data_IF_768276592182
#
_entry.id   IF_768276592182
#
_cell.length_a   1.000
_cell.length_b   1.000
_cell.length_c   1.000
_cell.angle_alpha   90.00
_cell.angle_beta   90.00
_cell.angle_gamma   90.00
#
_symmetry.space_group_name_H-M   'P 1'
#
loop_
_entity.id
_entity.type
_entity.pdbx_description
1 polymer ?
#
# COMPACT_ATOMS: atom_id res chain seq x y z
N UNK A 1 53.72 55.48 -2.76
CA UNK A 1 52.99 54.17 -3.17
C UNK A 1 51.34 54.14 -2.73
N UNK A 2 50.82 55.48 -2.72
CA UNK A 2 49.41 55.18 -2.93
C UNK A 2 48.74 55.33 -4.21
N UNK A 3 48.97 55.76 -4.57
CA UNK A 3 48.14 56.21 -5.94
C UNK A 3 47.92 54.79 -7.15
N UNK A 4 49.17 54.60 -6.72
CA UNK A 4 49.19 53.02 -7.99
C UNK A 4 48.27 52.24 -7.64
N UNK A 5 48.04 51.72 -6.17
CA UNK A 5 46.75 50.81 -5.68
C UNK A 5 45.71 51.33 -6.07
N UNK A 6 44.94 52.55 -6.26
CA UNK A 6 43.90 52.80 -6.74
C UNK A 6 43.95 52.28 -7.85
N UNK A 7 44.83 53.15 -8.89
CA UNK A 7 44.49 52.73 -10.18
C UNK A 7 44.72 51.43 -10.42
N UNK A 8 45.13 50.51 -9.51
CA UNK A 8 45.17 49.26 -10.11
C UNK A 8 43.48 48.77 -9.78
N UNK A 9 43.01 48.85 -8.52
CA UNK A 9 41.54 48.99 -8.12
C UNK A 9 40.73 49.20 -8.96
N UNK A 10 41.00 50.41 -9.75
CA UNK A 10 39.67 50.83 -10.59
C UNK A 10 39.97 49.74 -11.80
N UNK A 11 41.26 49.29 -12.53
CA UNK A 11 41.28 48.35 -13.22
C UNK A 11 40.59 46.94 -12.93
N UNK A 12 40.60 46.76 -11.77
CA UNK A 12 40.10 45.53 -11.24
C UNK A 12 38.63 45.42 -11.58
N UNK A 13 38.14 47.07 -10.47
CA UNK A 13 36.50 46.73 -10.51
C UNK A 13 36.36 46.95 -11.79
N UNK A 14 36.71 48.00 -13.21
CA UNK A 14 36.00 48.07 -14.07
C UNK A 14 36.51 46.64 -15.01
N UNK A 15 36.82 45.87 -14.80
CA UNK A 15 37.14 44.59 -15.59
C UNK A 15 36.07 43.40 -15.10
N UNK A 16 35.67 43.26 -13.70
CA UNK A 16 34.62 43.06 -13.18
C UNK A 16 33.49 43.63 -13.24
N UNK A 17 33.13 44.20 -13.70
CA UNK A 17 31.55 45.49 -13.86
C UNK A 17 31.32 44.89 -15.23
N UNK A 18 32.90 45.64 -16.42
CA UNK A 18 32.60 44.55 -18.18
C UNK A 18 32.23 43.15 -17.77
N UNK A 19 32.71 42.53 -17.13
CA UNK A 19 32.28 40.57 -16.96
C UNK A 19 30.88 40.43 -16.83
N UNK A 20 30.43 41.38 -15.62
CA UNK A 20 29.17 41.46 -15.12
C UNK A 20 27.72 41.56 -15.87
N UNK A 21 28.00 42.62 -16.90
CA UNK A 21 27.22 43.21 -17.86
C UNK A 21 27.17 42.04 -19.23
N UNK A 22 28.33 41.43 -19.49
CA UNK A 22 28.42 40.39 -20.43
C UNK A 22 27.75 39.42 -19.79
N UNK A 23 27.55 39.02 -19.12
CA UNK A 23 27.24 37.75 -18.14
C UNK A 23 25.53 37.86 -18.37
N UNK A 24 25.24 39.17 -17.54
CA UNK A 24 23.97 39.67 -18.16
C UNK A 24 23.11 39.47 -19.44
N UNK A 25 23.98 40.24 -20.53
CA UNK A 25 23.33 39.87 -21.83
C UNK A 25 23.37 38.34 -22.44
N UNK A 26 24.32 37.64 -21.54
CA UNK A 26 24.43 36.18 -22.37
C UNK A 26 23.10 35.13 -21.29
N UNK A 27 23.18 35.89 -20.40
CA UNK A 27 21.66 35.22 -19.87
C UNK A 27 20.31 36.29 -20.83
N UNK A 28 20.22 37.67 -20.64
CA UNK A 28 18.69 38.39 -21.56
C UNK A 28 18.65 37.76 -22.29
N UNK A 29 19.84 36.98 -23.15
CA UNK A 29 19.93 36.69 -25.29
C UNK A 29 19.44 34.96 -24.45
N UNK A 30 19.95 33.74 -23.99
CA UNK A 30 19.17 33.01 -22.99
C UNK A 30 18.32 32.97 -23.14
N UNK A 31 17.12 33.65 -21.89
CA UNK A 31 16.05 33.88 -21.77
C UNK A 31 15.15 34.44 -23.00
N UNK A 32 15.54 34.72 -23.91
CA UNK A 32 14.78 35.74 -24.83
C UNK A 32 14.82 34.68 -26.07
N UNK A 33 16.20 33.83 -26.16
CA UNK A 33 15.70 32.45 -27.55
C UNK A 33 14.92 30.87 -26.50
N UNK A 34 15.00 30.97 -25.44
CA UNK A 34 14.34 30.13 -25.18
C UNK A 34 12.62 30.88 -24.88
N UNK A 35 11.80 31.57 -24.93
CA UNK A 35 10.96 32.68 -24.90
C UNK A 35 10.40 32.30 -26.34
N UNK A 36 11.38 32.36 -26.93
CA UNK A 36 10.47 31.86 -28.74
C UNK A 36 9.94 30.55 -28.54
N UNK A 37 10.39 29.61 -27.57
CA UNK A 37 10.33 28.35 -28.36
C UNK A 37 8.98 28.06 -27.37
N UNK A 38 8.34 29.06 -26.16
CA UNK A 38 7.04 28.83 -25.22
C UNK A 38 6.29 29.82 -26.60
N UNK A 39 6.54 30.28 -27.09
CA UNK A 39 5.26 30.92 -28.43
C UNK A 39 4.77 29.88 -28.74
N UNK A 40 3.21 29.81 -28.62
CA UNK A 40 1.90 28.54 -29.11
C UNK A 40 1.99 28.32 -30.54
N UNK A 41 2.55 29.77 -31.35
CA UNK A 41 2.61 29.40 -32.09
C UNK A 41 3.50 28.68 -33.10
N UNK A 42 4.78 28.22 -32.10
CA UNK A 42 5.61 27.69 -32.94
C UNK A 42 5.63 26.35 -32.14
N UNK A 43 5.01 25.73 -31.16
CA UNK A 43 5.15 24.35 -30.58
C UNK A 43 3.68 24.03 -30.20
N UNK A 44 2.99 23.51 -31.20
CA UNK A 44 1.72 22.81 -31.08
C UNK A 44 1.47 22.09 -29.94
N UNK A 45 2.33 21.38 -29.19
CA UNK A 45 2.00 20.49 -27.70
C UNK A 45 1.76 21.75 -26.85
N UNK A 46 2.16 23.19 -26.50
CA UNK A 46 1.65 23.78 -25.82
C UNK A 46 0.15 24.27 -26.04
N UNK A 47 -0.22 23.96 -26.79
CA UNK A 47 -1.71 24.35 -27.24
C UNK A 47 -2.28 23.25 -26.97
N UNK A 48 -1.96 21.72 -27.30
CA UNK A 48 -2.36 21.22 -26.70
C UNK A 48 -2.48 20.55 -25.00
N UNK A 49 -1.09 20.98 -23.95
CA UNK A 49 -1.12 21.35 -22.56
C UNK A 49 -2.26 22.45 -22.15
N UNK A 50 -2.29 23.50 -22.89
CA UNK A 50 -3.00 24.28 -22.80
C UNK A 50 -4.51 23.89 -22.82
N UNK A 51 -5.16 23.24 -23.56
CA UNK A 51 -6.60 22.38 -23.41
C UNK A 51 -6.51 21.47 -22.86
N UNK A 52 -5.54 20.51 -21.92
CA UNK A 52 -5.83 20.01 -20.82
C UNK A 52 -5.46 20.56 -19.46
N UNK A 53 -4.84 21.52 -19.47
CA UNK A 53 -4.68 22.63 -18.20
C UNK A 53 -6.02 22.89 -18.16
N UNK A 54 -6.63 23.51 -19.26
CA UNK A 54 -8.26 24.51 -19.37
C UNK A 54 -9.16 23.33 -19.26
N UNK A 55 -9.07 21.98 -19.28
CA UNK A 55 -10.05 20.93 -18.86
C UNK A 55 -10.69 20.48 -20.24
N UNK A 56 -10.74 21.58 -21.48
CA UNK A 56 -11.25 21.45 -22.38
C UNK A 56 -11.31 20.00 -23.46
N UNK A 57 -10.68 19.43 -23.02
CA UNK A 57 -10.62 17.90 -23.89
C UNK A 57 -11.05 17.23 -22.96
N UNK A 58 -11.01 17.08 -21.39
CA UNK A 58 -12.52 16.35 -20.59
C UNK A 58 -13.76 16.87 -21.14
N UNK A 59 -14.10 17.85 -21.52
CA UNK A 59 -15.74 18.23 -21.60
C UNK A 59 -15.82 17.79 -23.28
N UNK A 60 -15.21 17.28 -24.06
CA UNK A 60 -15.73 17.00 -25.47
C UNK A 60 -15.36 15.24 -25.01
N UNK A 61 -15.24 14.98 -24.13
CA UNK A 61 -14.78 13.30 -23.90
C UNK A 61 -16.22 12.93 -23.37
N UNK A 62 -16.97 14.09 -22.49
CA UNK A 62 -17.73 13.65 -21.58
C UNK A 62 -19.23 13.66 -22.60
N UNK A 63 -19.28 14.75 -23.47
CA UNK A 63 -20.24 14.98 -24.04
C UNK A 63 -20.50 13.98 -25.57
N UNK A 64 -19.13 13.52 -25.71
CA UNK A 64 -19.08 12.04 -26.40
C UNK A 64 -19.56 11.06 -25.84
N UNK A 65 -19.48 10.48 -24.57
CA UNK A 65 -19.86 9.72 -23.81
C UNK A 65 -21.46 9.92 -23.35
N UNK A 66 -21.96 11.03 -23.44
CA UNK A 66 -23.27 10.96 -23.11
C UNK A 66 -23.80 10.79 -24.26
N UNK A 67 -23.60 11.21 -25.39
CA UNK A 67 -24.38 10.81 -26.77
C UNK A 67 -24.35 9.05 -26.99
N UNK A 68 -23.16 8.81 -26.21
CA UNK A 68 -22.84 7.04 -26.90
C UNK A 68 -23.92 6.26 -25.57
N UNK A 69 -24.14 7.29 -24.79
CA UNK A 69 -24.84 6.39 -23.50
C UNK A 69 -26.60 6.35 -24.05
N UNK A 70 -26.90 6.99 -24.53
CA UNK A 70 -28.77 7.43 -24.80
C UNK A 70 -28.94 6.69 -25.36
N UNK A 71 -28.33 5.64 -26.33
CA UNK A 71 -28.28 4.75 -27.38
C UNK A 71 -28.21 2.83 -26.52
N UNK A 72 -29.12 2.64 -25.79
CA UNK A 72 -29.53 1.54 -25.13
C UNK A 72 -29.78 0.52 -26.37
N UNK A 73 -29.21 -0.43 -26.60
CA UNK A 73 -29.43 -1.21 -27.50
C UNK A 73 -30.60 -2.32 -26.73
N UNK A 74 -31.32 -2.70 -27.37
CA UNK A 74 -32.72 -3.55 -26.84
C UNK A 74 -31.95 -4.90 -26.09
N UNK A 75 -30.70 -5.73 -26.22
CA UNK A 75 -30.42 -6.75 -25.81
C UNK A 75 -29.83 -6.22 -24.11
N UNK A 76 -29.06 -5.28 -24.26
CA UNK A 76 -28.90 -4.33 -22.69
C UNK A 76 -30.01 -4.03 -21.46
N UNK A 77 -31.13 -4.01 -22.16
CA UNK A 77 -32.48 -4.09 -21.64
C UNK A 77 -33.08 -5.49 -20.84
N UNK A 78 -32.90 -6.37 -21.89
CA UNK A 78 -33.34 -7.55 -21.38
C UNK A 78 -32.07 -8.37 -20.17
N UNK A 79 -30.58 -7.92 -20.38
CA UNK A 79 -29.56 -8.30 -19.38
C UNK A 79 -30.13 -7.53 -17.76
N UNK A 80 -30.72 -6.46 -17.89
CA UNK A 80 -30.58 -6.02 -16.86
C UNK A 80 -32.14 -6.00 -16.14
N UNK A 81 -32.89 -6.72 -16.67
CA UNK A 81 -34.26 -7.55 -16.20
C UNK A 81 -33.85 -8.52 -15.84
N UNK A 82 -33.42 -9.38 -16.54
CA UNK A 82 -32.72 -10.82 -15.92
C UNK A 82 -31.72 -10.71 -14.69
N UNK A 83 -31.15 -10.04 -14.71
CA UNK A 83 -30.08 -9.49 -13.77
C UNK A 83 -30.87 -9.21 -12.31
N UNK A 84 -31.88 -8.39 -12.28
CA UNK A 84 -32.95 -7.90 -11.47
C UNK A 84 -34.06 -9.03 -10.99
N UNK A 85 -33.84 -10.37 -12.04
CA UNK A 85 -34.98 -11.57 -11.23
C UNK A 85 -33.53 -12.29 -10.48
N UNK A 86 -32.27 -12.31 -11.12
CA UNK A 86 -31.42 -13.18 -10.13
C UNK A 86 -31.27 -12.49 -8.87
N UNK A 87 -31.28 -11.09 -8.76
CA UNK A 87 -31.25 -10.68 -7.41
C UNK A 87 -32.30 -11.09 -6.17
N UNK A 88 -33.56 -11.10 -6.63
CA UNK A 88 -34.48 -11.15 -6.08
C UNK A 88 -34.41 -12.99 -5.41
N UNK A 89 -34.07 -13.96 -6.28
CA UNK A 89 -33.82 -14.81 -5.87
C UNK A 89 -32.33 -15.25 -4.87
N UNK A 90 -31.22 -14.52 -5.11
CA UNK A 90 -30.26 -14.63 -4.28
C UNK A 90 -30.31 -14.26 -2.59
N UNK A 91 -31.35 -12.84 -3.17
CA UNK A 91 -31.89 -12.51 -1.63
C UNK A 91 -33.16 -13.56 -0.73
N UNK A 92 -33.50 -14.25 -1.65
CA UNK A 92 -34.51 -15.32 -0.81
C UNK A 92 -34.05 -16.60 -0.09
N UNK A 93 -32.92 -16.98 -0.74
CA UNK A 93 -31.93 -17.95 -0.27
C UNK A 93 -31.19 -17.49 0.81
N UNK A 94 -30.52 -16.31 0.87
CA UNK A 94 -30.03 -15.45 2.19
C UNK A 94 -30.60 -15.68 3.37
N UNK A 95 -32.09 -15.43 3.19
CA UNK A 95 -32.83 -15.44 4.44
C UNK A 95 -33.17 -17.29 5.02
N UNK A 96 -32.85 -18.19 4.45
CA UNK A 96 -33.12 -19.21 4.34
C UNK A 96 -31.99 -20.47 5.16
N UNK A 97 -30.46 -19.79 4.75
CA UNK A 97 -29.16 -20.18 6.13
C UNK A 97 -29.19 -19.15 7.06
N UNK A 98 -29.88 -18.56 7.34
CA UNK A 98 -29.36 -17.61 8.41
C UNK A 98 -29.84 -18.59 10.04
N UNK A 99 -30.17 -19.26 9.80
CA UNK A 99 -30.92 -20.40 10.82
C UNK A 99 -30.42 -21.81 11.51
N UNK A 100 -29.11 -22.14 10.61
CA UNK A 100 -28.38 -23.42 10.68
C UNK A 100 -26.69 -22.77 10.88
N UNK A 101 -26.15 -23.32 11.66
CA UNK A 101 -24.54 -23.74 11.88
C UNK A 101 -23.94 -23.04 12.91
N UNK A 102 -24.12 -23.06 14.05
CA UNK A 102 -23.10 -22.86 15.20
C UNK A 102 -21.92 -24.02 15.15
N UNK A 103 -20.37 -23.64 15.32
CA UNK A 103 -19.57 -24.12 16.53
C UNK A 103 -18.34 -24.83 16.38
N UNK A 104 -17.27 -24.43 15.88
CA UNK A 104 -15.52 -24.98 16.94
C UNK A 104 -15.12 -25.41 16.32
N UNK A 105 -13.89 -25.38 16.91
CA UNK A 105 -12.93 -26.39 17.41
C UNK A 105 -11.70 -25.70 16.22
N UNK A 106 -10.75 -24.95 16.81
CA UNK A 106 -9.31 -25.00 17.84
C UNK A 106 -8.50 -25.58 16.98
N UNK A 107 -6.99 -24.94 17.01
CA UNK A 107 -5.41 -24.90 17.03
C UNK A 107 -5.04 -26.10 17.80
N UNK A 108 -3.88 -27.05 17.54
CA UNK A 108 -3.04 -27.52 17.79
C UNK A 108 -1.43 -26.75 17.14
N UNK A 109 -0.24 -26.83 18.55
CA UNK A 109 0.66 -26.20 18.21
C UNK A 109 1.88 -27.31 18.90
N UNK A 110 2.96 -27.51 18.22
CA UNK A 110 3.65 -28.61 18.48
C UNK A 110 4.77 -28.50 19.62
N UNK A 111 5.12 -29.49 20.42
CA UNK A 111 5.73 -29.22 21.27
C UNK A 111 7.54 -30.10 20.82
N UNK A 112 8.28 -29.23 21.35
CA UNK A 112 9.83 -29.83 21.60
C UNK A 112 10.37 -30.41 22.97
N UNK A 113 10.92 -32.12 23.47
CA UNK A 113 10.83 -32.81 23.75
C UNK A 113 11.85 -32.12 25.48
N UNK A 114 13.08 -31.56 25.80
CA UNK A 114 13.40 -31.08 26.43
C UNK A 114 12.66 -29.92 27.45
N UNK A 115 12.54 -29.04 26.96
CA UNK A 115 11.65 -28.16 27.47
C UNK A 115 10.90 -28.48 28.06
N UNK A 116 9.86 -29.42 27.78
CA UNK A 116 9.19 -30.07 28.19
C UNK A 116 9.16 -30.71 30.37
N UNK A 117 10.27 -31.23 30.31
CA UNK A 117 11.04 -31.71 31.27
C UNK A 117 11.72 -30.99 32.20
N UNK A 118 11.97 -29.93 31.87
CA UNK A 118 12.37 -28.37 32.78
C UNK A 118 11.09 -28.24 33.10
N UNK A 119 10.16 -27.88 32.62
CA UNK A 119 8.60 -27.17 32.52
C UNK A 119 8.11 -27.56 33.91
N UNK A 120 8.66 -29.11 33.21
CA UNK A 120 7.44 -29.98 34.30
C UNK A 120 7.80 -30.22 35.74
N UNK A 121 9.62 -30.40 35.50
CA UNK A 121 9.90 -30.27 37.20
C UNK A 121 9.69 -28.96 38.00
N UNK A 122 9.57 -27.80 36.99
CA UNK A 122 9.46 -26.90 37.80
C UNK A 122 7.60 -26.61 38.24
N UNK A 123 6.98 -26.93 37.25
CA UNK A 123 5.20 -26.89 38.07
C UNK A 123 5.54 -28.01 39.35
N UNK A 124 6.01 -29.55 38.96
CA UNK A 124 6.19 -30.09 40.19
C UNK A 124 6.68 -28.77 41.44
N UNK A 125 7.77 -28.48 41.60
CA UNK A 125 8.16 -27.74 42.43
C UNK A 125 7.06 -26.60 42.81
N UNK A 126 6.48 -25.77 42.06
CA UNK A 126 5.54 -24.99 42.04
C UNK A 126 4.63 -25.82 43.28
N UNK A 127 4.00 -26.82 42.40
CA UNK A 127 2.54 -28.07 43.22
C UNK A 127 2.96 -28.34 44.41
N UNK A 128 3.97 -28.42 44.55
CA UNK A 128 4.91 -29.18 45.93
C UNK A 128 5.13 -27.96 46.81
N UNK A 129 5.16 -26.76 46.41
CA UNK A 129 5.40 -25.66 47.62
C UNK A 129 3.83 -25.23 47.90
N UNK A 130 2.74 -25.49 46.94
CA UNK A 130 1.38 -24.93 47.56
C UNK A 130 0.42 -26.54 47.88
N UNK A 131 1.13 -27.01 48.49
CA UNK A 131 0.62 -28.19 48.43
C UNK A 131 0.11 -28.56 50.08
N UNK A 132 0.47 -27.58 51.11
CA UNK A 132 0.49 -27.98 52.47
C UNK A 132 -1.07 -26.47 52.18
N UNK A 133 -1.84 -27.22 53.46
CA UNK A 133 -2.99 -26.36 53.39
C UNK A 133 -2.91 -24.91 53.96
N UNK A 134 -1.69 -24.56 54.67
CA UNK A 134 -1.49 -23.50 54.96
C UNK A 134 -0.02 -23.10 54.66
N UNK A 135 0.50 -22.59 53.26
CA UNK A 135 2.09 -22.73 52.63
C UNK A 135 2.68 -21.61 53.55
N UNK A 136 3.87 -21.64 54.01
CA UNK A 136 4.95 -21.60 54.90
C UNK A 136 4.81 -20.08 54.05
N UNK A 137 5.71 -18.81 54.12
CA UNK A 137 5.96 -17.81 53.67
C UNK A 137 7.10 -17.58 52.70
N UNK A 138 7.88 -18.94 52.94
CA UNK A 138 9.33 -18.95 52.53
C UNK A 138 8.88 -19.92 51.13
N UNK A 139 7.35 -21.14 51.29
CA UNK A 139 7.26 -22.04 50.10
C UNK A 139 6.28 -20.77 49.46
N UNK A 140 5.87 -19.85 49.39
CA UNK A 140 5.05 -18.66 48.44
C UNK A 140 6.29 -18.02 47.63
N UNK A 141 7.27 -17.63 48.21
CA UNK A 141 8.93 -17.34 48.08
C UNK A 141 9.16 -18.10 46.36
N UNK A 142 8.93 -19.13 47.06
CA UNK A 142 9.91 -20.27 46.14
C UNK A 142 8.83 -20.48 44.76
N UNK A 143 7.51 -20.56 45.30
CA UNK A 143 6.34 -20.74 43.80
C UNK A 143 6.29 -19.79 43.59
N UNK A 144 6.67 -18.27 43.46
CA UNK A 144 6.60 -17.12 43.01
C UNK A 144 7.74 -16.65 42.30
N UNK A 145 8.92 -17.46 42.97
CA UNK A 145 10.36 -17.46 41.85
C UNK A 145 10.30 -18.53 40.62
N UNK A 146 9.63 -19.51 41.39
CA UNK A 146 9.55 -20.50 40.06
C UNK A 146 8.47 -19.93 39.27
N UNK A 147 7.33 -19.58 39.11
CA UNK A 147 6.80 -18.95 38.48
C UNK A 147 7.29 -17.84 37.45
N UNK A 148 8.10 -17.00 37.98
CA UNK A 148 9.14 -16.02 37.11
C UNK A 148 9.76 -16.73 35.80
N UNK A 149 10.15 -18.37 36.67
CA UNK A 149 11.36 -19.13 35.97
C UNK A 149 10.38 -19.52 34.85
N UNK A 150 9.15 -20.12 34.95
CA UNK A 150 8.87 -20.67 33.78
C UNK A 150 8.51 -19.64 32.84
N UNK A 151 7.62 -18.34 32.93
CA UNK A 151 7.62 -17.19 32.23
C UNK A 151 8.65 -16.95 31.09
N UNK A 152 9.84 -17.39 32.37
CA UNK A 152 11.35 -16.70 31.48
C UNK A 152 11.61 -17.62 30.46
N UNK A 153 11.24 -18.90 30.61
CA UNK A 153 11.27 -20.12 29.52
C UNK A 153 10.72 -20.07 28.68
N UNK A 154 9.27 -19.87 28.81
CA UNK A 154 8.51 -19.73 27.87
C UNK A 154 8.84 -18.74 26.80
N UNK A 155 9.35 -17.36 27.51
CA UNK A 155 9.65 -15.94 26.94
C UNK A 155 10.53 -16.18 25.53
N UNK A 156 12.00 -17.24 26.50
CA UNK A 156 13.23 -17.56 25.65
C UNK A 156 12.93 -18.71 24.51
N UNK A 157 11.97 -19.00 24.89
CA UNK A 157 11.58 -20.65 23.64
C UNK A 157 11.05 -19.37 22.60
N UNK A 158 10.52 -18.49 22.54
CA UNK A 158 10.45 -17.27 21.56
C UNK A 158 11.51 -16.22 21.25
N UNK A 159 12.62 -16.46 22.14
CA UNK A 159 13.83 -15.57 21.61
C UNK A 159 14.73 -15.95 21.22
N UNK A 160 14.98 -17.10 21.58
CA UNK A 160 16.36 -17.99 21.30
C UNK A 160 16.88 -18.54 20.19
N UNK A 161 15.65 -18.27 18.85
CA UNK A 161 16.06 -18.53 18.14
C UNK A 161 17.05 -16.60 17.28
N UNK A 162 17.01 -16.32 18.15
CA UNK A 162 17.33 -14.79 18.18
C UNK A 162 18.77 -14.49 18.03
N UNK A 163 19.94 -14.49 19.04
CA UNK A 163 21.03 -14.49 19.15
C UNK A 163 22.20 -15.37 19.63
N UNK A 164 23.05 -15.67 19.01
CA UNK A 164 24.44 -15.53 19.37
C UNK A 164 25.55 -15.35 18.16
N UNK A 165 26.13 -14.73 17.21
CA UNK A 165 27.23 -15.09 17.01
C UNK A 165 27.03 -13.67 15.99
N UNK A 166 28.18 -13.15 15.63
CA UNK A 166 28.87 -12.14 14.95
C UNK A 166 28.96 -13.44 13.65
N UNK A 167 27.64 -13.46 13.32
CA UNK A 167 27.41 -14.41 12.02
C UNK A 167 26.69 -13.25 11.74
N UNK A 168 27.80 -12.40 10.15
CA UNK A 168 27.16 -11.62 9.32
C UNK A 168 25.13 -12.15 8.83
N UNK A 169 24.82 -11.22 9.17
CA UNK A 169 22.83 -11.10 9.08
C UNK A 169 22.65 -12.72 8.12
N UNK A 170 22.05 -13.43 7.85
CA UNK A 170 21.52 -14.40 7.38
C UNK A 170 21.38 -13.74 5.61
N UNK A 171 20.97 -13.01 5.34
CA UNK A 171 20.65 -12.07 4.35
C UNK A 171 21.74 -11.86 3.22
N UNK A 172 23.18 -12.15 4.17
CA UNK A 172 24.57 -11.42 3.51
C UNK A 172 25.26 -12.80 3.29
N UNK A 173 25.03 -13.94 3.73
CA UNK A 173 25.60 -15.53 3.23
C UNK A 173 24.32 -16.62 2.41
N UNK A 174 22.91 -15.85 2.65
CA UNK A 174 22.09 -16.85 1.74
C UNK A 174 22.21 -16.40 0.46
N UNK A 175 22.48 -16.96 -0.27
CA UNK A 175 22.29 -16.41 -1.82
C UNK A 175 20.22 -17.00 -1.67
N UNK A 176 19.72 -15.93 -1.87
CA UNK A 176 18.37 -15.72 -2.05
C UNK A 176 18.23 -15.65 -3.69
N UNK A 177 18.00 -17.02 -4.26
CA UNK A 177 17.23 -17.70 -5.32
C UNK A 177 16.15 -16.92 -5.78
N UNK A 178 15.95 -15.63 -6.26
CA UNK A 178 15.09 -14.78 -6.50
C UNK A 178 14.89 -15.44 -8.21
N UNK A 179 13.42 -15.96 -7.88
CA UNK A 179 13.31 -16.60 -9.03
C UNK A 179 12.14 -15.32 -9.77
N UNK A 180 13.06 -14.37 -10.53
CA UNK A 180 12.32 -13.71 -11.24
C UNK A 180 11.42 -14.03 -12.04
N UNK A 181 10.06 -13.78 -12.01
CA UNK A 181 8.92 -13.96 -12.91
C UNK A 181 9.00 -13.51 -14.16
N UNK A 182 8.75 -14.54 -15.35
CA UNK A 182 9.20 -14.37 -16.41
C UNK A 182 8.59 -13.29 -17.39
N UNK A 183 7.78 -12.29 -16.51
CA UNK A 183 7.51 -11.33 -16.84
C UNK A 183 8.44 -10.16 -16.88
N UNK A 184 9.01 -10.37 -15.88
CA UNK A 184 10.55 -9.80 -15.78
C UNK A 184 11.77 -9.78 -16.49
N UNK A 185 11.99 -10.93 -16.85
CA UNK A 185 12.97 -11.49 -17.38
C UNK A 185 13.00 -10.83 -19.11
N UNK A 186 11.53 -10.98 -19.79
CA UNK A 186 10.98 -10.47 -21.19
C UNK A 186 11.48 -9.00 -21.63
N UNK A 187 12.45 -8.65 -22.10
CA UNK A 187 12.38 -6.97 -22.39
C UNK A 187 10.98 -6.27 -23.19
N UNK A 188 10.36 -5.68 -22.67
CA UNK A 188 9.32 -5.05 -22.92
C UNK A 188 9.32 -3.58 -24.04
N UNK A 189 8.85 -4.38 -24.69
CA UNK A 189 9.10 -3.59 -26.23
C UNK A 189 7.37 -2.76 -26.10
N UNK A 190 7.86 -1.46 -25.31
CA UNK A 190 6.92 -0.72 -25.41
C UNK A 190 7.09 0.61 -27.15
N UNK A 191 6.22 0.30 -27.54
CA UNK A 191 5.58 0.83 -28.77
C UNK A 191 4.87 1.85 -28.29
N UNK A 192 5.82 3.56 -28.07
CA UNK A 192 4.96 4.48 -27.95
C UNK A 192 3.94 5.04 -28.80
N UNK A 193 3.40 4.41 -29.57
CA UNK A 193 2.25 4.96 -30.70
C UNK A 193 1.27 3.91 -30.46
N UNK A 194 1.05 2.96 -29.80
CA UNK A 194 0.30 1.64 -29.65
C UNK A 194 -0.44 2.23 -28.30
N UNK A 195 -1.79 2.74 -28.33
CA UNK A 195 -2.96 3.06 -27.11
C UNK A 195 -2.77 2.32 -26.01
N UNK A 196 -1.60 1.33 -25.59
CA UNK A 196 -2.23 -0.04 -25.25
C UNK A 196 -0.70 0.10 -23.97
N UNK A 197 -1.31 -0.33 -22.90
CA UNK A 197 -0.76 -0.57 -21.97
C UNK A 197 -0.18 -1.36 -21.22
N UNK A 198 0.96 -1.58 -21.56
CA UNK A 198 1.65 -3.17 -21.29
C UNK A 198 0.93 -4.01 -21.85
N UNK A 199 0.75 -3.80 -23.22
CA UNK A 199 0.23 -4.92 -24.53
C UNK A 199 -1.56 -5.08 -24.36
N UNK A 200 -2.19 -4.47 -22.98
CA UNK A 200 -3.46 -4.35 -23.07
C UNK A 200 -3.82 -3.08 -23.00
N UNK A 201 -5.28 -2.88 -23.86
CA UNK A 201 -6.11 -1.53 -24.12
C UNK A 201 -6.40 -0.97 -22.53
N UNK A 202 -6.08 0.17 -22.61
CA UNK A 202 -6.32 0.85 -21.29
C UNK A 202 -7.79 0.96 -20.70
N UNK A 203 -8.48 1.03 -21.57
CA UNK A 203 -10.52 0.61 -21.03
C UNK A 203 -10.31 -0.49 -21.04
N UNK A 204 -10.27 -1.47 -21.02
CA UNK A 204 -10.38 -3.13 -20.79
C UNK A 204 -9.86 -3.26 -19.46
N UNK A 205 -8.37 -2.71 -19.06
CA UNK A 205 -7.61 -3.00 -18.25
C UNK A 205 -8.23 -2.20 -17.20
N UNK A 206 -8.92 -1.29 -17.40
CA UNK A 206 -10.16 -0.32 -16.37
C UNK A 206 -10.84 -0.85 -16.03
N UNK A 207 -11.91 -1.73 -16.77
CA UNK A 207 -12.75 -2.26 -16.64
C UNK A 207 -12.60 -3.24 -15.44
N UNK A 208 -11.85 -4.23 -15.83
CA UNK A 208 -11.38 -5.14 -15.05
C UNK A 208 -10.55 -5.05 -13.61
N UNK A 209 -9.78 -3.68 -13.04
CA UNK A 209 -9.52 -3.42 -12.46
C UNK A 209 -11.24 -2.89 -11.55
N UNK A 210 -11.58 -2.06 -11.90
CA UNK A 210 -12.88 -1.85 -11.49
C UNK A 210 -13.87 -2.85 -11.08
N UNK A 211 -13.93 -3.66 -11.93
CA UNK A 211 -15.16 -5.24 -11.76
C UNK A 211 -14.33 -5.66 -10.54
N UNK A 212 -12.83 -5.59 -10.40
CA UNK A 212 -12.15 -6.59 -9.16
C UNK A 212 -12.51 -5.89 -8.25
N UNK A 213 -12.08 -4.57 -8.11
CA UNK A 213 -12.32 -3.91 -6.66
C UNK A 213 -13.95 -3.80 -6.35
N UNK A 214 -14.65 -3.89 -7.09
CA UNK A 214 -16.05 -4.04 -6.66
C UNK A 214 -16.21 -4.85 -6.20
N UNK A 215 -16.18 -6.60 -6.78
CA UNK A 215 -16.22 -7.84 -6.38
C UNK A 215 -15.65 -7.94 -4.66
N UNK A 216 -14.57 -7.78 -4.99
CA UNK A 216 -13.49 -7.85 -3.64
C UNK A 216 -14.36 -6.75 -2.10
N UNK A 217 -15.39 -5.92 -2.48
CA UNK A 217 -15.68 -5.17 -1.91
C UNK A 217 -17.38 -5.35 -1.26
N UNK A 218 -17.24 -6.01 -2.57
CA UNK A 218 -19.01 -7.07 -2.56
C UNK A 218 -18.77 -7.95 -1.47
N UNK A 219 -18.08 -8.78 -1.69
CA UNK A 219 -17.56 -10.15 -0.88
C UNK A 219 -17.35 -9.94 0.42
N UNK A 220 -16.34 -8.79 0.56
CA UNK A 220 -16.22 -8.26 2.05
C UNK A 220 -17.40 -7.91 2.74
N UNK A 221 -18.37 -6.64 2.20
CA UNK A 221 -19.75 -6.86 2.32
C UNK A 221 -20.56 -7.73 3.15
N UNK A 222 -20.50 -9.03 2.25
CA UNK A 222 -21.95 -10.27 2.40
C UNK A 222 -20.47 -10.74 3.24
N UNK A 223 -19.24 -10.79 3.87
CA UNK A 223 -18.44 -11.48 5.22
C UNK A 223 -19.16 -10.65 6.32
N UNK A 224 -19.01 -9.09 5.85
CA UNK A 224 -19.45 -8.03 7.23
C UNK A 224 -21.01 -8.70 7.99
N UNK A 225 -22.05 -8.39 6.60
CA UNK A 225 -23.09 -8.81 6.86
C UNK A 225 -23.47 -10.16 7.62
N UNK A 226 -22.79 -11.28 7.15
CA UNK A 226 -22.90 -12.46 7.58
C UNK A 226 -21.92 -12.37 9.33
N UNK A 227 -21.10 -11.63 9.46
CA UNK A 227 -20.50 -11.29 10.69
C UNK A 227 -21.42 -10.84 11.49
N UNK A 228 -23.02 -10.01 11.05
CA UNK A 228 -23.57 -9.34 11.71
C UNK A 228 -23.54 -7.52 11.90
N UNK A 229 -22.67 -7.29 10.77
CA UNK A 229 -22.57 -5.51 10.54
C UNK A 229 -24.11 -5.31 9.97
N UNK A 230 -24.52 -4.08 9.99
CA UNK A 230 -25.66 -3.68 9.28
C UNK A 230 -25.42 -2.20 8.97
N UNK A 231 -25.22 -1.84 8.06
CA UNK A 231 -24.97 -0.65 7.53
C UNK A 231 -25.87 0.35 7.80
N UNK A 232 -27.45 -0.19 7.89
CA UNK A 232 -28.64 1.15 8.44
C UNK A 232 -28.36 1.29 9.71
N UNK A 233 -27.98 0.20 10.71
CA UNK A 233 -27.79 0.23 12.30
C UNK A 233 -26.86 1.29 12.82
N UNK A 234 -25.83 1.28 11.63
CA UNK A 234 -24.52 2.05 12.64
C UNK A 234 -24.42 3.44 12.46
N UNK A 235 -24.93 4.11 13.73
CA UNK A 235 -24.98 5.39 13.92
C UNK A 235 -23.91 5.95 13.43
N UNK A 236 -24.08 7.25 12.39
CA UNK A 236 -23.19 8.05 12.06
C UNK A 236 -22.34 9.04 12.98
N UNK A 237 -22.46 8.71 14.29
CA UNK A 237 -22.21 9.36 15.40
C UNK A 237 -20.50 9.71 15.77
N UNK A 238 -19.56 8.68 14.80
CA UNK A 238 -18.68 9.72 14.86
C UNK A 238 -17.97 10.93 13.43
N UNK A 239 -18.81 11.83 13.30
CA UNK A 239 -18.39 13.26 12.95
C UNK A 239 -18.96 14.14 13.67
N UNK A 240 -18.70 13.82 15.36
CA UNK A 240 -18.67 14.86 15.92
C UNK A 240 -16.89 14.91 16.64
N UNK A 241 -16.07 15.61 16.14
CA UNK A 241 -15.62 16.87 16.94
C UNK A 241 -14.05 17.01 15.78
#
# INVERSE_FOLDING_TARGET
>A
MKISNLREQERISSQYNRKKILQRKEAGEAYRKNAMYFQPKKNPALLELENLLLGRTDQDLFEQQQEKSKEVTPQQQAIMEDLRQTEKNVRAHERSYKEGTSDSAESSTVVNPEQNDTLQILEQVRHAALASTEPSPQDLQVAQSVNAQIQHILNDSYTEEGKIGEEEPSFVRDILEVKVPERFSKELKLDPFADTIFGKNYETAFKLRTFHQVSEKYAAHVQMTKNGYRPDTDSMFSLIA
#
